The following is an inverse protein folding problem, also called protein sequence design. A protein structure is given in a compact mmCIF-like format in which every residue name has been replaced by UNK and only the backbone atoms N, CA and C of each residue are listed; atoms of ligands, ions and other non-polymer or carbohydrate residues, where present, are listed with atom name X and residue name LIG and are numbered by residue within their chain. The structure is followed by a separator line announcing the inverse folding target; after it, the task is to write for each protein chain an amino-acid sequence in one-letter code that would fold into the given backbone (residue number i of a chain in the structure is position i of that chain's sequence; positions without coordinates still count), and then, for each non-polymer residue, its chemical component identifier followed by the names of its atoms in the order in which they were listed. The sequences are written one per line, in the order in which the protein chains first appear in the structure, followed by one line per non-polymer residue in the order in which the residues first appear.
data_IF_680580592792
#
_entry.id   IF_680580592792
#
_cell.length_a   1.000
_cell.length_b   1.000
_cell.length_c   1.000
_cell.angle_alpha   90.00
_cell.angle_beta   90.00
_cell.angle_gamma   90.00
#
_symmetry.space_group_name_H-M   'P 1'
#
loop_
_entity.id
_entity.type
_entity.pdbx_description
1 polymer ?
#
# COMPACT_ATOMS: atom_id res chain seq x y z
N UNK A 1 -16.10 0.23 5.20
CA UNK A 1 -14.95 0.39 4.71
C UNK A 1 -15.03 1.96 4.10
N UNK A 2 -14.27 3.04 4.81
CA UNK A 2 -14.16 4.12 4.54
C UNK A 2 -13.46 4.59 2.62
N UNK A 3 -14.36 4.74 1.87
CA UNK A 3 -13.23 5.26 0.72
C UNK A 3 -12.81 6.05 0.42
N UNK A 4 -11.62 6.34 0.51
CA UNK A 4 -10.85 7.47 0.69
C UNK A 4 -10.54 8.20 -1.17
N UNK A 5 -11.78 9.31 -1.10
CA UNK A 5 -10.78 9.55 -2.21
C UNK A 5 -9.92 10.83 -2.79
N UNK A 6 -9.12 10.49 -3.99
CA UNK A 6 -7.97 10.94 -4.20
C UNK A 6 -7.78 11.76 -5.49
N UNK A 7 -7.94 12.90 -5.58
CA UNK A 7 -7.73 13.57 -6.00
C UNK A 7 -6.25 13.19 -7.46
N UNK A 8 -6.19 13.15 -8.59
CA UNK A 8 -5.42 12.88 -9.99
C UNK A 8 -5.20 13.78 -10.75
N UNK A 9 -3.72 14.42 -11.33
CA UNK A 9 -3.87 14.63 -12.93
C UNK A 9 -3.42 14.06 -13.71
N UNK A 10 -3.83 14.08 -14.91
CA UNK A 10 -3.40 12.56 -16.21
C UNK A 10 -2.02 13.88 -16.78
N UNK A 11 -1.32 12.80 -16.73
CA UNK A 11 0.20 13.36 -17.26
C UNK A 11 0.86 12.50 -18.77
N UNK A 12 0.73 13.83 -19.24
CA UNK A 12 1.30 13.90 -20.53
C UNK A 12 2.97 13.51 -21.12
N UNK A 13 3.75 13.61 -20.39
CA UNK A 13 5.56 13.65 -20.29
C UNK A 13 6.17 13.14 -18.82
N UNK A 14 6.58 11.73 -19.34
CA UNK A 14 7.26 10.84 -18.82
C UNK A 14 8.60 10.77 -18.96
N UNK A 15 9.43 12.00 -19.10
CA UNK A 15 10.72 12.17 -19.46
C UNK A 15 11.65 12.20 -17.96
N UNK A 16 12.62 11.62 -17.62
CA UNK A 16 13.25 12.37 -16.44
C UNK A 16 13.16 13.31 -16.18
N UNK A 17 13.22 14.67 -17.07
CA UNK A 17 12.88 16.39 -16.42
C UNK A 17 12.32 16.52 -15.82
N UNK A 18 10.80 15.84 -16.67
CA UNK A 18 9.65 16.29 -16.12
C UNK A 18 9.20 15.93 -14.80
N UNK A 19 9.60 14.65 -14.36
CA UNK A 19 9.20 13.52 -13.15
C UNK A 19 10.18 14.41 -11.99
N UNK A 20 11.29 14.94 -12.23
CA UNK A 20 11.78 15.79 -11.36
C UNK A 20 11.32 17.01 -10.84
N UNK A 21 10.76 17.53 -11.95
CA UNK A 21 10.08 18.95 -11.82
C UNK A 21 8.90 18.58 -10.82
N UNK A 22 8.27 17.81 -10.77
CA UNK A 22 6.56 17.73 -10.68
C UNK A 22 7.24 17.08 -9.18
N UNK A 23 8.13 16.40 -8.58
CA UNK A 23 8.64 16.34 -7.02
C UNK A 23 8.51 17.37 -6.48
N UNK A 24 9.60 18.77 -7.26
CA UNK A 24 10.19 19.23 -6.76
C UNK A 24 8.66 20.62 -6.45
N UNK A 25 7.85 20.53 -7.22
CA UNK A 25 6.56 21.08 -7.20
C UNK A 25 5.42 20.47 -6.27
N UNK A 26 5.71 19.17 -5.23
CA UNK A 26 4.92 18.92 -4.07
C UNK A 26 4.08 17.60 -4.39
N UNK A 27 4.70 17.49 -6.00
CA UNK A 27 3.48 16.17 -6.28
C UNK A 27 4.47 15.19 -6.87
N UNK A 28 3.72 13.78 -6.94
CA UNK A 28 4.04 12.54 -6.70
C UNK A 28 3.79 11.76 -8.02
N UNK A 29 4.58 11.77 -8.88
CA UNK A 29 4.04 11.20 -9.55
C UNK A 29 3.96 9.66 -9.87
N UNK A 30 2.52 9.37 -10.52
CA UNK A 30 2.44 8.07 -10.34
C UNK A 30 1.72 6.83 -11.60
N UNK A 31 1.51 5.45 -11.76
CA UNK A 31 1.08 5.20 -12.64
C UNK A 31 -0.55 4.08 -12.41
N UNK A 32 -1.25 4.00 -13.03
CA UNK A 32 -2.28 3.49 -12.62
C UNK A 32 -2.16 2.27 -13.66
N UNK A 33 -2.49 1.10 -13.48
CA UNK A 33 -2.18 -0.37 -14.62
C UNK A 33 -3.22 -1.28 -14.27
N UNK A 34 -3.92 -1.70 -15.06
CA UNK A 34 -4.83 -2.62 -14.99
C UNK A 34 -6.27 -3.06 -16.21
N UNK A 35 -6.92 -2.97 -15.81
CA UNK A 35 -8.05 -3.36 -16.93
C UNK A 35 -8.16 -2.33 -17.91
N UNK A 36 -8.89 -0.91 -17.37
CA UNK A 36 -8.83 -0.14 -18.28
C UNK A 36 -7.37 0.56 -19.17
N UNK A 37 -6.42 0.11 -18.99
CA UNK A 37 -4.91 -0.11 -19.75
C UNK A 37 -3.96 1.03 -18.17
N UNK A 38 -2.97 1.59 -19.27
CA UNK A 38 -1.94 2.02 -18.35
C UNK A 38 -2.20 3.74 -18.51
N UNK A 39 -2.21 4.43 -17.26
CA UNK A 39 -2.72 5.68 -17.95
C UNK A 39 -1.08 6.46 -16.50
N UNK A 40 -0.63 7.35 -17.04
CA UNK A 40 0.35 8.21 -16.10
C UNK A 40 -0.25 9.45 -15.53
N UNK A 41 -0.13 9.56 -14.13
CA UNK A 41 -0.53 10.65 -13.34
C UNK A 41 0.10 11.04 -12.38
N UNK A 42 -0.25 11.86 -11.53
CA UNK A 42 0.53 13.06 -10.76
C UNK A 42 -0.35 13.23 -9.54
N UNK A 43 0.23 12.81 -8.37
CA UNK A 43 -0.62 12.97 -7.04
C UNK A 43 -0.36 14.55 -6.24
N UNK A 44 -0.69 15.34 -5.49
CA UNK A 44 -0.47 16.20 -4.85
C UNK A 44 0.00 15.49 -3.36
N UNK A 45 1.35 15.51 -2.99
CA UNK A 45 2.02 14.86 -1.88
C UNK A 45 1.11 15.12 -0.50
N UNK A 46 0.92 16.50 -0.41
CA UNK A 46 0.40 16.99 0.52
C UNK A 46 -0.93 16.56 1.06
N UNK A 47 -2.01 16.47 -0.04
CA UNK A 47 -3.24 15.52 -0.19
C UNK A 47 -3.19 13.95 0.30
N UNK A 48 -1.94 13.47 0.09
CA UNK A 48 -1.88 11.80 0.04
C UNK A 48 -1.28 11.92 1.37
N UNK A 49 0.09 12.52 1.66
CA UNK A 49 0.33 12.50 3.32
C UNK A 49 -0.81 12.45 4.46
N UNK A 50 -1.61 13.24 4.21
CA UNK A 50 -2.90 13.67 4.81
C UNK A 50 -4.50 12.62 5.41
N UNK A 51 -4.23 11.92 3.92
CA UNK A 51 -4.96 11.07 3.92
C UNK A 51 -4.67 9.67 4.09
N UNK A 52 -3.65 9.18 4.07
CA UNK A 52 -2.63 8.15 3.74
C UNK A 52 -1.71 8.43 5.15
N UNK A 53 -1.51 8.64 6.66
CA UNK A 53 -0.72 8.60 7.33
C UNK A 53 0.22 7.31 6.96
N UNK A 54 -0.16 6.37 7.07
CA UNK A 54 0.69 5.08 6.50
C UNK A 54 0.58 4.29 5.24
N UNK A 55 0.98 4.47 4.06
CA UNK A 55 0.73 3.79 2.97
C UNK A 55 0.41 2.07 3.59
N UNK A 56 -0.90 2.11 3.22
CA UNK A 56 -1.58 0.28 3.11
C UNK A 56 -1.51 -0.10 2.10
N UNK A 57 -1.06 -1.04 1.34
CA UNK A 57 -1.27 -2.01 0.49
C UNK A 57 -2.27 -2.47 -0.10
N UNK A 58 -3.43 -2.33 0.96
CA UNK A 58 -5.00 -3.32 1.27
C UNK A 58 -5.72 -2.10 1.38
N UNK A 59 -5.75 -0.48 1.16
CA UNK A 59 -6.29 0.51 1.17
C UNK A 59 -7.00 0.69 -0.40
N UNK A 60 -8.37 0.25 -0.36
CA UNK A 60 -8.84 0.71 -1.50
C UNK A 60 -9.01 2.21 -1.59
N UNK A 61 -8.58 2.89 -3.01
CA UNK A 61 -8.85 4.07 -2.98
C UNK A 61 -9.53 4.79 -4.06
N UNK A 62 -10.41 5.05 -4.13
CA UNK A 62 -11.03 5.78 -5.32
C UNK A 62 -10.57 7.16 -5.81
N UNK A 63 -9.34 6.57 -7.40
CA UNK A 63 -8.63 7.77 -7.48
C UNK A 63 -9.42 8.46 -8.98
N UNK A 64 -9.56 10.17 -8.78
CA UNK A 64 -10.11 10.67 -9.71
C UNK A 64 -8.99 11.74 -10.58
N UNK A 65 -9.05 11.44 -11.89
CA UNK A 65 -8.17 11.80 -12.89
C UNK A 65 -9.15 12.19 -14.05
N UNK A 66 -9.38 13.88 -13.60
CA UNK A 66 -9.95 14.19 -14.54
C UNK A 66 -11.37 13.89 -14.59
N UNK A 67 -12.79 13.70 -15.56
CA UNK A 67 -13.49 12.87 -15.18
C UNK A 67 -13.81 11.19 -15.27
N UNK A 68 -12.75 11.14 -15.21
CA UNK A 68 -12.62 9.31 -14.91
C UNK A 68 -12.21 8.79 -13.55
N UNK A 69 -13.03 8.25 -12.52
CA UNK A 69 -12.70 7.34 -11.44
C UNK A 69 -12.64 6.01 -11.91
N UNK A 70 -11.32 5.65 -11.06
CA UNK A 70 -10.66 4.49 -10.83
C UNK A 70 -10.72 3.63 -9.60
N UNK A 71 -11.40 2.97 -8.87
CA UNK A 71 -11.36 2.31 -7.74
C UNK A 71 -9.58 1.52 -7.84
N UNK A 72 -9.04 2.04 -7.39
CA UNK A 72 -7.55 1.45 -6.75
C UNK A 72 -7.19 0.94 -5.80
N UNK A 73 -6.06 0.19 -5.98
CA UNK A 73 -5.27 -0.65 -5.01
C UNK A 73 -4.13 -0.01 -4.98
N UNK A 74 -2.75 0.61 -3.75
CA UNK A 74 -1.55 0.56 -4.02
C UNK A 74 -1.11 -0.72 -4.29
N UNK A 75 -0.26 -0.76 -5.47
CA UNK A 75 0.47 -2.33 -5.53
C UNK A 75 1.91 -2.46 -5.03
N UNK A 76 2.57 -1.01 -4.91
CA UNK A 76 3.71 -0.39 -4.63
C UNK A 76 4.09 1.18 -4.30
N UNK A 77 5.14 1.30 -4.05
CA UNK A 77 5.16 2.66 -3.79
C UNK A 77 7.19 2.78 -3.39
N UNK A 78 7.82 3.51 -3.75
CA UNK A 78 9.12 4.20 -3.46
C UNK A 78 8.92 4.96 -2.78
N UNK A 79 10.04 5.49 -1.81
CA UNK A 79 10.13 6.20 -0.61
C UNK A 79 11.55 6.52 -0.69
N UNK A 80 12.25 7.31 -0.32
CA UNK A 80 13.18 8.69 0.15
C UNK A 80 13.27 8.82 1.79
N UNK A 81 13.82 7.95 2.19
CA UNK A 81 13.99 7.29 3.79
C UNK A 81 14.49 8.94 4.16
N UNK A 82 15.58 9.11 3.95
CA UNK A 82 16.33 10.08 3.72
C UNK A 82 15.84 11.64 3.97
N UNK A 83 14.99 11.69 2.92
CA UNK A 83 13.97 13.04 3.12
C UNK A 83 12.72 12.89 3.23
N UNK A 84 12.15 11.51 3.50
CA UNK A 84 10.93 11.46 4.16
C UNK A 84 10.13 11.78 3.33
N UNK A 85 9.77 11.31 2.40
CA UNK A 85 8.90 11.81 1.20
C UNK A 85 9.00 10.28 -0.21
N UNK A 86 7.52 10.24 -0.48
CA UNK A 86 7.21 9.38 -1.77
C UNK A 86 7.76 9.82 -2.90
N UNK A 87 8.79 8.81 -3.51
CA UNK A 87 9.26 9.12 -4.34
C UNK A 87 7.88 8.57 -6.13
N UNK A 88 7.54 7.71 -5.52
CA UNK A 88 6.98 6.89 -6.73
C UNK A 88 5.51 6.14 -6.45
N UNK A 89 4.09 6.28 -6.86
CA UNK A 89 3.59 5.03 -6.74
C UNK A 89 2.75 4.74 -7.31
N UNK A 90 2.66 3.05 -7.50
CA UNK A 90 2.49 2.03 -8.34
C UNK A 90 0.48 1.59 -8.03
N UNK A 91 -0.01 2.29 -8.81
CA UNK A 91 -1.38 1.61 -8.25
C UNK A 91 -2.31 0.82 -9.05
N UNK A 92 -2.55 -0.01 -8.93
CA UNK A 92 -3.56 -0.97 -9.52
C UNK A 92 -4.98 -1.10 -9.84
N UNK A 93 -5.87 -1.26 -10.67
CA UNK A 93 -7.24 -0.60 -10.86
C UNK A 93 -7.90 -1.90 -10.60
N UNK A 94 -9.09 -2.20 -9.70
CA UNK A 94 -9.82 -3.39 -9.42
C UNK A 94 -10.77 -3.52 -10.39
N UNK A 95 -10.57 -4.61 -10.70
CA UNK A 95 -12.22 -5.31 -11.01
C UNK A 95 -13.12 -5.77 -10.23
N UNK A 96 -14.62 -5.26 -9.87
CA UNK A 96 -14.97 -5.62 -9.30
C UNK A 96 -15.60 -7.21 -9.73
N UNK A 97 -15.43 -8.46 -8.75
CA UNK A 97 -15.81 -9.71 -8.73
C UNK A 97 -14.54 -10.45 -9.16
N UNK A 98 -13.51 -9.79 -9.97
CA UNK A 98 -12.28 -11.06 -9.56
C UNK A 98 -11.24 -10.71 -8.49
N UNK A 99 -11.04 -12.04 -8.62
CA UNK A 99 -9.67 -12.33 -7.29
C UNK A 99 -8.08 -11.73 -7.94
N UNK A 100 -7.96 -10.65 -6.51
CA UNK A 100 -5.93 -10.22 -6.49
C UNK A 100 -5.31 -10.79 -5.88
N UNK A 101 -4.23 -11.27 -5.92
CA UNK A 101 -3.18 -11.26 -4.94
C UNK A 101 -2.84 -10.13 -4.20
N UNK A 102 -2.85 -9.85 -3.11
CA UNK A 102 -2.05 -8.81 -2.21
C UNK A 102 -1.13 -9.05 -1.29
N UNK A 103 -0.13 -8.63 -0.75
CA UNK A 103 0.30 -8.84 0.64
C UNK A 103 -0.22 -8.10 1.70
N UNK A 104 -0.33 -8.96 2.81
CA UNK A 104 -1.40 -8.57 3.66
C UNK A 104 -0.09 -8.37 5.10
N UNK A 105 -0.29 -7.56 5.88
CA UNK A 105 0.87 -7.35 6.71
C UNK A 105 0.32 -8.65 8.37
N UNK A 106 1.12 -9.02 8.73
CA UNK A 106 0.85 -9.90 9.85
C UNK A 106 1.36 -8.96 11.36
N UNK A 107 0.29 -9.04 12.02
CA UNK A 107 0.39 -8.67 13.49
C UNK A 107 1.10 -9.37 14.36
N UNK A 108 1.56 -9.79 15.18
CA UNK A 108 1.67 -10.52 16.13
C UNK A 108 0.85 -10.15 17.76
N UNK A 109 -0.19 -10.63 18.12
CA UNK A 109 -0.70 -10.38 19.37
C UNK A 109 -0.04 -11.16 20.22
N UNK A 110 -0.12 -11.00 22.03
CA UNK A 110 0.53 -11.24 22.72
C UNK A 110 1.92 -11.58 23.79
N UNK A 111 2.19 -12.18 24.60
CA UNK A 111 2.91 -12.01 24.97
C UNK A 111 3.88 -13.77 25.02
N UNK A 112 4.73 -13.88 24.47
CA UNK A 112 4.98 -15.48 24.49
C UNK A 112 5.38 -15.69 25.74
N UNK A 113 5.19 -17.15 25.95
CA UNK A 113 6.19 -17.95 27.06
C UNK A 113 7.20 -17.91 27.12
N UNK A 114 7.89 -18.31 26.17
CA UNK A 114 9.38 -18.04 25.78
C UNK A 114 9.91 -17.23 26.04
N UNK A 115 9.67 -16.11 25.97
CA UNK A 115 10.36 -14.61 25.89
C UNK A 115 10.30 -14.60 27.67
N UNK A 116 9.15 -14.72 28.29
CA UNK A 116 9.43 -14.77 29.98
C UNK A 116 10.27 -15.41 30.04
N UNK A 117 10.70 -16.52 29.85
CA UNK A 117 12.04 -17.74 30.30
C UNK A 117 13.00 -17.20 29.66
N UNK A 118 13.32 -16.54 28.57
CA UNK A 118 14.79 -15.86 28.50
C UNK A 118 14.75 -15.76 27.08
N UNK A 119 13.72 -16.60 26.25
CA UNK A 119 14.13 -16.93 24.64
C UNK A 119 14.09 -14.93 24.13
N UNK A 120 13.95 -15.64 22.97
CA UNK A 120 14.12 -14.36 21.74
C UNK A 120 13.11 -14.48 20.75
N UNK A 121 12.29 -14.11 20.58
CA UNK A 121 11.07 -13.89 19.68
C UNK A 121 11.94 -13.51 17.97
N UNK A 122 11.94 -14.33 16.99
CA UNK A 122 12.28 -13.83 15.79
C UNK A 122 11.34 -13.91 14.66
N UNK A 123 10.99 -12.77 14.18
CA UNK A 123 9.88 -12.41 13.16
C UNK A 123 10.47 -12.74 12.24
N UNK A 124 10.66 -13.87 11.11
CA UNK A 124 10.99 -14.51 9.64
C UNK A 124 10.03 -13.76 8.44
N UNK A 125 8.37 -13.79 8.59
CA UNK A 125 7.72 -13.52 7.79
C UNK A 125 6.60 -12.36 8.21
N UNK A 126 7.19 -11.25 7.93
CA UNK A 126 6.26 -9.82 8.07
C UNK A 126 4.57 -9.49 6.86
N UNK A 127 4.72 -10.48 5.89
CA UNK A 127 3.85 -10.45 4.89
C UNK A 127 3.60 -11.74 4.42
N UNK A 128 1.85 -11.79 4.15
CA UNK A 128 1.82 -12.89 3.58
C UNK A 128 1.20 -12.47 2.18
N UNK A 129 1.06 -12.96 1.25
CA UNK A 129 0.70 -13.03 0.14
C UNK A 129 -0.71 -13.58 0.26
N UNK A 130 -1.97 -13.06 -0.23
CA UNK A 130 -3.33 -13.47 0.19
C UNK A 130 -3.80 -13.31 -1.62
N UNK A 131 -4.64 -14.03 -1.88
CA UNK A 131 -5.83 -14.18 -2.98
C UNK A 131 -6.94 -14.24 -2.46
N UNK A 132 -8.16 -12.91 -2.51
CA UNK A 132 -9.17 -12.61 -2.19
C UNK A 132 -9.94 -11.64 -3.07
N UNK A 133 -11.47 -11.39 -2.90
CA UNK A 133 -11.93 -10.48 -3.13
C UNK A 133 -11.11 -9.06 -2.82
N UNK A 134 -11.48 -7.96 -3.65
CA UNK A 134 -11.50 -6.22 -3.02
C UNK A 134 -12.16 -6.12 -1.99
N UNK A 135 -13.29 -6.67 -2.16
CA UNK A 135 -14.47 -6.36 -0.92
C UNK A 135 -13.60 -7.26 0.50
N UNK A 136 -12.87 -8.09 0.36
CA UNK A 136 -12.21 -8.62 1.43
C UNK A 136 -11.76 -9.00 2.08
N UNK A 137 -10.78 -7.74 1.67
CA UNK A 137 -8.76 -7.90 1.91
C UNK A 137 -9.03 -7.20 3.36
N UNK A 138 -8.99 -8.03 4.07
CA UNK A 138 -8.10 -7.50 5.52
C UNK A 138 -7.57 -6.17 5.43
N UNK A 139 -7.17 -5.58 6.63
CA UNK A 139 -5.80 -4.77 6.93
C UNK A 139 -4.62 -4.91 7.05
N UNK A 140 -5.23 -5.88 7.92
CA UNK A 140 -3.91 -6.86 8.51
C UNK A 140 -4.19 -8.07 9.19
N UNK A 141 -3.28 -8.97 9.46
CA UNK A 141 -3.82 -10.49 10.17
C UNK A 141 -3.13 -10.86 11.53
N UNK A 142 -3.97 -10.93 12.25
CA UNK A 142 -3.26 -10.76 13.84
C UNK A 142 -3.47 -12.52 14.12
N UNK A 143 -2.19 -12.74 14.72
CA UNK A 143 -1.59 -13.76 15.11
C UNK A 143 -0.88 -13.62 16.86
N UNK A 144 -2.10 -14.61 17.47
CA UNK A 144 -1.81 -14.64 18.94
C UNK A 144 -0.76 -16.06 19.16
N UNK A 145 0.23 -15.09 19.88
CA UNK A 145 1.22 -15.88 20.17
C UNK A 145 1.63 -15.51 21.63
N UNK A 146 0.95 -15.74 22.25
CA UNK A 146 0.94 -16.09 23.41
C UNK A 146 1.28 -17.53 24.50
N UNK A 147 1.21 -18.35 23.65
CA UNK A 147 1.09 -19.62 24.34
C UNK A 147 2.68 -20.31 23.80
N UNK A 148 3.14 -19.61 22.49
CA UNK A 148 4.67 -20.00 21.84
C UNK A 148 5.54 -19.78 23.07
N UNK A 149 6.79 -20.85 22.92
CA UNK A 149 7.55 -21.34 23.50
C UNK A 149 8.70 -21.50 22.85
N UNK A 150 9.58 -21.58 24.00
CA UNK A 150 11.10 -22.04 23.30
C UNK A 150 11.54 -23.20 21.97
N UNK A 151 11.82 -22.59 20.98
CA UNK A 151 11.89 -23.48 20.34
C UNK A 151 10.69 -23.85 19.04
N UNK A 152 9.58 -23.28 19.13
CA UNK A 152 8.55 -22.83 18.92
C UNK A 152 8.31 -22.14 17.72
N UNK A 153 7.43 -22.85 16.54
CA UNK A 153 6.93 -21.50 15.58
C UNK A 153 5.74 -21.82 15.13
N UNK A 154 5.18 -20.38 14.91
CA UNK A 154 3.36 -20.63 14.35
C UNK A 154 3.57 -20.29 12.78
#
# INVERSE_FOLDING_TARGET
MEQKTLNATARDQLRKGATGRLRRAGKIPAVVYGHSGTAAIAIDAGEFSRKFKRISENTIINLQVGDKAYDVLVKDYQEDMLKDRIMHIDFYEIERGKTLRTNIPVHTVGSPVGVREGGVLESMLYTIEVECLPQDIPEFLEIDISELDIGQSV
#
